data_IF_636957645414
#
_entry.id   IF_636957645414
#
_cell.length_a   1.000
_cell.length_b   1.000
_cell.length_c   1.000
_cell.angle_alpha   90.00
_cell.angle_beta   90.00
_cell.angle_gamma   90.00
#
_symmetry.space_group_name_H-M   'P 1'
#
loop_
_entity.id
_entity.type
_entity.pdbx_description
1 polymer ?
#
# COMPACT_ATOMS: atom_id res chain seq x y z
N UNK A 1 -13.94 -10.38 -28.53
CA UNK A 1 -14.20 -9.84 -27.19
C UNK A 1 -13.92 -8.04 -27.62
N UNK A 2 -14.70 -7.09 -27.35
CA UNK A 2 -14.63 -5.97 -27.65
C UNK A 2 -13.44 -5.20 -26.33
N UNK A 3 -11.98 -4.53 -27.05
CA UNK A 3 -11.61 -3.72 -26.41
C UNK A 3 -12.76 -2.24 -26.02
N UNK A 4 -12.41 -2.37 -24.89
CA UNK A 4 -13.26 -1.02 -24.33
C UNK A 4 -11.75 -0.25 -24.57
N UNK A 5 -12.13 0.46 -25.52
CA UNK A 5 -11.12 1.63 -25.73
C UNK A 5 -11.56 2.55 -25.15
N UNK A 6 -10.88 2.97 -23.75
CA UNK A 6 -11.40 4.59 -23.41
C UNK A 6 -11.01 5.53 -24.25
N UNK A 7 -12.08 6.51 -24.24
CA UNK A 7 -11.44 7.49 -25.75
C UNK A 7 -10.39 8.26 -25.43
N UNK A 8 -9.14 8.51 -26.29
CA UNK A 8 -8.10 9.11 -25.61
C UNK A 8 -8.28 10.66 -25.47
N UNK A 9 -9.32 10.89 -24.64
CA UNK A 9 -9.86 12.71 -24.06
C UNK A 9 -7.61 13.15 -23.82
N UNK A 10 -7.02 13.68 -24.24
CA UNK A 10 -5.97 14.37 -23.75
C UNK A 10 -6.07 14.95 -21.88
N UNK A 11 -5.95 13.80 -21.45
CA UNK A 11 -6.53 13.98 -19.66
C UNK A 11 -5.50 15.27 -19.60
N UNK A 12 -5.23 16.20 -19.07
CA UNK A 12 -4.71 17.02 -18.31
C UNK A 12 -3.72 16.23 -16.67
N UNK A 13 -2.79 16.91 -16.24
CA UNK A 13 -1.68 16.32 -15.33
C UNK A 13 -2.69 15.98 -14.34
N UNK A 14 -4.12 15.52 -14.77
CA UNK A 14 -4.06 15.25 -13.18
C UNK A 14 -4.71 13.49 -13.05
N UNK A 15 -4.64 12.95 -11.72
CA UNK A 15 -4.86 11.90 -11.27
C UNK A 15 -6.27 11.43 -11.54
N UNK A 16 -6.91 10.48 -12.04
CA UNK A 16 -8.09 10.30 -12.57
C UNK A 16 -8.57 9.85 -11.06
N UNK A 17 -10.21 9.89 -11.18
CA UNK A 17 -11.30 9.39 -10.73
C UNK A 17 -12.18 8.37 -10.93
N UNK A 18 -12.57 7.02 -9.89
CA UNK A 18 -13.11 6.00 -10.96
C UNK A 18 -14.46 5.62 -9.38
N UNK A 19 -14.91 5.19 -10.08
CA UNK A 19 -15.88 4.64 -8.82
C UNK A 19 -15.21 3.41 -8.07
N UNK A 20 -15.96 3.01 -7.16
CA UNK A 20 -15.17 1.56 -6.47
C UNK A 20 -15.66 0.42 -7.01
N UNK A 21 -16.66 0.24 -8.56
CA UNK A 21 -17.16 -0.77 -9.12
C UNK A 21 -16.67 -0.34 -10.17
N UNK A 22 -15.66 0.50 -10.51
CA UNK A 22 -14.99 0.69 -12.19
C UNK A 22 -14.10 -0.46 -12.29
N UNK A 23 -14.49 -1.28 -13.43
CA UNK A 23 -13.39 -2.39 -13.81
C UNK A 23 -11.80 -2.37 -13.58
N UNK A 24 -11.14 -3.88 -12.87
CA UNK A 24 -10.16 -3.94 -12.58
C UNK A 24 -9.14 -3.23 -13.53
N UNK A 25 -9.34 -3.56 -14.87
CA UNK A 25 -8.49 -3.36 -16.07
C UNK A 25 -8.02 -1.60 -16.04
N UNK A 26 -9.40 -0.95 -15.88
CA UNK A 26 -9.52 0.45 -15.95
C UNK A 26 -8.46 1.14 -15.01
N UNK A 27 -8.74 0.23 -13.71
CA UNK A 27 -7.94 0.89 -12.41
C UNK A 27 -5.99 0.62 -12.75
N UNK A 28 -6.03 -0.46 -13.42
CA UNK A 28 -4.29 -0.70 -13.62
C UNK A 28 -4.16 -0.29 -14.73
N UNK A 29 -4.55 0.32 -15.28
CA UNK A 29 -3.99 0.81 -16.80
C UNK A 29 -4.15 2.50 -16.19
N UNK A 30 -4.61 2.55 -15.37
CA UNK A 30 -4.70 4.88 -14.70
C UNK A 30 -3.27 4.21 -14.00
N UNK A 31 -2.91 3.04 -13.08
CA UNK A 31 -1.87 2.83 -11.93
C UNK A 31 -0.48 3.00 -12.89
N UNK A 32 -0.45 2.62 -14.01
CA UNK A 32 0.84 2.08 -15.04
C UNK A 32 0.52 3.37 -16.14
N UNK A 33 -0.14 4.05 -16.45
CA UNK A 33 -0.02 5.59 -16.89
C UNK A 33 0.30 6.38 -16.06
N UNK A 34 -0.30 6.38 -14.90
CA UNK A 34 -0.11 7.83 -13.74
C UNK A 34 0.31 7.81 -12.90
N UNK A 35 0.80 6.02 -12.22
CA UNK A 35 1.73 5.82 -11.03
C UNK A 35 0.15 5.35 -9.81
N UNK A 36 -0.87 6.78 -9.87
CA UNK A 36 -1.64 6.75 -8.97
C UNK A 36 -2.95 6.72 -9.73
N UNK A 37 -4.42 6.49 -8.99
CA UNK A 37 -5.82 6.44 -9.18
C UNK A 37 -6.66 6.99 -7.63
N UNK A 38 -7.30 7.41 -7.99
CA UNK A 38 -8.40 7.93 -6.96
C UNK A 38 -9.81 7.02 -6.89
N UNK A 39 -9.97 6.52 -5.80
CA UNK A 39 -11.35 5.50 -5.97
C UNK A 39 -12.16 6.08 -5.35
N UNK A 40 -13.12 6.64 -5.65
CA UNK A 40 -14.65 7.14 -4.69
C UNK A 40 -15.42 5.80 -4.13
N UNK A 41 -15.07 6.39 -2.53
CA UNK A 41 -16.57 5.42 -2.05
C UNK A 41 -15.80 3.98 -1.86
N UNK A 42 -14.64 3.93 -1.99
CA UNK A 42 -14.21 2.42 -1.83
C UNK A 42 -14.56 1.69 -0.51
N UNK A 43 -14.61 2.54 0.78
CA UNK A 43 -14.96 1.99 2.04
C UNK A 43 -16.31 2.93 2.70
N UNK A 44 -17.12 2.15 2.85
CA UNK A 44 -18.56 2.88 3.74
C UNK A 44 -17.65 3.66 4.68
N UNK A 45 -18.52 4.84 4.68
CA UNK A 45 -18.08 6.31 6.07
C UNK A 45 -18.40 5.54 7.07
N UNK A 46 -19.40 4.75 7.50
CA UNK A 46 -19.56 3.94 8.99
C UNK A 46 -18.55 3.07 9.15
N UNK A 47 -17.55 2.40 8.31
CA UNK A 47 -16.82 1.46 8.87
C UNK A 47 -15.55 2.36 8.70
N UNK A 48 -15.27 3.17 8.00
CA UNK A 48 -14.33 3.94 8.51
C UNK A 48 -14.26 5.22 9.68
N UNK A 49 -15.46 5.60 10.28
CA UNK A 49 -15.57 6.29 11.35
C UNK A 49 -15.62 5.10 12.84
N UNK A 50 -15.92 3.44 12.08
CA UNK A 50 -15.40 2.91 13.39
C UNK A 50 -14.26 2.51 13.64
N UNK A 51 -13.50 2.44 11.86
CA UNK A 51 -12.01 2.10 12.49
C UNK A 51 -11.07 3.15 12.99
N UNK A 52 -11.58 4.47 13.25
CA UNK A 52 -11.07 5.24 13.78
C UNK A 52 -11.25 5.11 15.22
N UNK A 53 -12.44 5.23 15.55
CA UNK A 53 -12.94 4.79 17.04
C UNK A 53 -11.97 3.60 17.84
N UNK A 54 -11.54 3.05 17.20
CA UNK A 54 -10.86 1.31 17.01
C UNK A 54 -9.67 1.85 17.74
N UNK A 55 -9.13 3.32 16.76
CA UNK A 55 -7.36 3.39 16.98
C UNK A 55 -7.19 4.82 17.48
N UNK A 56 -8.50 5.91 17.90
CA UNK A 56 -8.62 6.89 18.00
C UNK A 56 -7.49 7.27 19.77
N UNK A 57 -7.43 6.13 20.75
CA UNK A 57 -6.69 6.52 22.42
C UNK A 57 -5.19 6.59 21.52
N UNK A 58 -4.82 5.85 20.51
CA UNK A 58 -3.93 5.49 20.16
C UNK A 58 -3.25 6.57 19.53
N UNK A 59 -4.34 7.40 18.34
CA UNK A 59 -3.74 8.59 18.16
C UNK A 59 -3.73 9.71 19.00
N UNK A 60 -4.37 9.56 19.88
CA UNK A 60 -4.83 10.65 21.03
C UNK A 60 -3.11 10.44 22.12
N UNK A 61 -2.50 9.28 22.16
CA UNK A 61 -1.40 9.14 22.86
C UNK A 61 0.00 8.87 22.27
N UNK A 62 -0.30 9.81 20.99
CA UNK A 62 0.89 9.80 20.04
C UNK A 62 2.11 10.57 20.65
N UNK A 63 3.57 10.13 20.68
CA UNK A 63 4.27 11.42 20.79
C UNK A 63 5.23 11.61 19.47
N UNK A 64 5.18 13.32 19.65
CA UNK A 64 5.49 14.14 18.32
C UNK A 64 7.01 13.27 18.29
N UNK A 65 7.04 13.34 16.93
CA UNK A 65 8.16 12.78 15.95
C UNK A 65 9.48 13.65 16.51
N UNK A 66 10.43 12.46 16.81
CA UNK A 66 11.84 13.67 17.37
C UNK A 66 12.80 13.74 15.81
N UNK A 67 12.31 12.91 14.73
CA UNK A 67 12.82 13.56 13.15
C UNK A 67 12.25 14.13 12.15
N UNK A 68 13.03 14.72 11.23
CA UNK A 68 12.91 15.46 10.46
C UNK A 68 11.02 15.02 9.06
N UNK A 69 11.08 13.62 9.40
CA UNK A 69 10.30 12.78 8.34
C UNK A 69 8.99 13.35 8.15
N UNK A 70 8.05 13.24 9.90
CA UNK A 70 6.85 13.46 10.33
C UNK A 70 6.77 14.72 11.01
N UNK A 71 5.92 15.66 10.33
CA UNK A 71 5.81 17.36 11.44
C UNK A 71 5.19 17.18 12.94
N UNK A 72 5.78 17.48 13.44
CA UNK A 72 5.49 17.03 14.90
C UNK A 72 3.97 17.32 15.39
N UNK A 73 2.92 17.95 14.24
CA UNK A 73 1.93 17.93 14.31
C UNK A 73 0.77 16.48 13.65
N UNK A 74 1.82 15.81 13.15
CA UNK A 74 1.38 14.67 12.71
C UNK A 74 1.06 13.52 13.82
N UNK A 75 -0.43 13.08 14.61
CA UNK A 75 -0.23 12.11 15.06
C UNK A 75 -0.60 10.60 14.76
N UNK A 76 0.03 9.71 14.94
CA UNK A 76 0.05 7.83 14.22
C UNK A 76 -0.19 6.94 15.17
N UNK A 77 -0.97 6.31 14.53
CA UNK A 77 -1.49 5.02 15.21
C UNK A 77 -1.05 3.90 14.32
N UNK A 78 0.47 3.35 14.58
CA UNK A 78 1.28 2.19 13.93
C UNK A 78 -0.12 1.05 14.26
N UNK A 79 0.59 -0.21 13.41
CA UNK A 79 -0.16 -1.51 13.85
C UNK A 79 -1.35 -1.34 13.63
N UNK A 80 -2.23 -1.27 12.83
CA UNK A 80 -3.49 -1.05 12.82
C UNK A 80 -4.12 -2.49 12.38
N UNK A 81 -3.19 -3.57 11.82
CA UNK A 81 -3.81 -5.04 12.14
C UNK A 81 -4.31 -5.81 13.39
N UNK A 82 -3.64 -5.09 14.62
CA UNK A 82 -3.52 -5.55 15.77
C UNK A 82 -4.50 -4.62 16.18
N UNK A 83 -5.00 -3.33 15.70
CA UNK A 83 -5.91 -3.01 16.30
C UNK A 83 -7.14 -2.43 16.04
N UNK A 84 -7.47 -2.56 14.96
CA UNK A 84 -8.69 -1.97 13.95
C UNK A 84 -8.68 -3.84 13.32
N UNK A 85 -9.98 -4.19 13.39
CA UNK A 85 -10.12 -5.49 13.14
C UNK A 85 -11.44 -4.70 11.97
N UNK A 86 -11.89 -3.82 12.20
CA UNK A 86 -12.50 -3.23 10.98
C UNK A 86 -11.68 -2.61 10.13
N UNK A 87 -10.49 -1.47 9.98
CA UNK A 87 -9.61 -1.65 9.30
C UNK A 87 -9.24 -2.60 8.23
N UNK A 88 -8.69 -3.90 8.84
CA UNK A 88 -8.06 -4.87 8.81
C UNK A 88 -9.10 -5.89 7.46
N UNK A 89 -10.47 -6.12 7.65
CA UNK A 89 -11.48 -6.25 7.11
C UNK A 89 -12.12 -5.75 5.79
N UNK A 90 -11.99 -4.54 5.68
CA UNK A 90 -12.64 -3.32 5.19
C UNK A 90 -11.59 -2.49 4.39
N UNK A 91 -10.39 -2.27 4.84
CA UNK A 91 -9.68 -1.34 3.78
C UNK A 91 -8.33 -2.69 3.63
N UNK A 92 -7.20 -3.45 4.73
CA UNK A 92 -6.27 -3.91 4.05
C UNK A 92 -6.79 -5.60 3.21
N UNK A 93 -8.28 -5.74 3.75
CA UNK A 93 -8.33 -6.73 2.59
C UNK A 93 -9.49 -6.49 1.57
N UNK A 94 -9.77 -5.26 1.40
CA UNK A 94 -10.43 -5.22 0.28
C UNK A 94 -9.97 -5.36 -1.18
N UNK A 95 -11.06 -6.69 -2.01
CA UNK A 95 -10.97 -7.39 -2.77
C UNK A 95 -10.22 -6.52 -4.16
N UNK A 96 -10.81 -5.24 -4.17
CA UNK A 96 -9.88 -4.31 -5.15
C UNK A 96 -8.69 -3.81 -4.87
N UNK A 97 -8.44 -3.76 -3.40
CA UNK A 97 -6.83 -3.02 -3.34
C UNK A 97 -6.02 -4.59 -3.20
N UNK A 98 -6.58 -6.04 -3.00
CA UNK A 98 -6.01 -7.23 -2.98
C UNK A 98 -5.56 -7.88 -4.44
N UNK A 99 -6.68 -7.22 -5.34
CA UNK A 99 -6.26 -7.79 -6.99
C UNK A 99 -5.23 -6.85 -7.33
N UNK A 100 -5.09 -5.48 -7.14
CA UNK A 100 -4.34 -4.34 -7.71
C UNK A 100 -2.88 -4.96 -6.80
N UNK A 101 -2.31 -5.42 -5.83
CA UNK A 101 -1.72 -5.85 -5.10
C UNK A 101 -1.35 -7.32 -5.56
N UNK A 102 -1.92 -8.11 -6.16
CA UNK A 102 -1.64 -9.05 -6.51
C UNK A 102 -0.97 -9.08 -8.11
N UNK A 103 -1.79 -7.71 -9.00
CA UNK A 103 -1.10 -8.07 -10.31
C UNK A 103 -0.13 -6.99 -10.36
N UNK A 104 0.39 -6.26 -8.97
CA UNK A 104 2.01 -5.57 -9.33
C UNK A 104 2.84 -5.97 -8.17
N UNK A 105 2.63 -7.19 -7.42
CA UNK A 105 3.34 -7.31 -6.41
C UNK A 105 3.96 -9.22 -6.55
N UNK A 106 2.82 -9.73 -7.17
CA UNK A 106 3.01 -11.34 -7.50
C UNK A 106 4.46 -11.67 -8.54
N UNK A 107 5.47 -12.35 -8.01
CA UNK A 107 6.79 -12.48 -8.60
C UNK A 107 5.89 -14.51 -8.45
N UNK A 108 6.69 -14.31 -10.27
CA UNK A 108 6.81 -15.66 -10.66
C UNK A 108 8.16 -15.73 -11.21
N UNK A 109 8.73 -16.94 -11.01
CA UNK A 109 10.01 -17.34 -11.78
C UNK A 109 10.35 -18.80 -11.88
N UNK A 110 11.07 -19.07 -12.76
CA UNK A 110 11.23 -20.43 -13.75
C UNK A 110 12.60 -20.81 -12.49
N UNK A 111 12.72 -22.11 -12.34
CA UNK A 111 14.57 -22.23 -12.29
C UNK A 111 14.52 -23.86 -12.32
N UNK A 112 15.68 -24.15 -12.14
CA UNK A 112 16.10 -25.70 -12.65
C UNK A 112 16.71 -26.37 -11.41
N UNK A 113 16.08 -27.45 -10.84
CA UNK A 113 16.08 -28.43 -10.04
C UNK A 113 16.71 -29.71 -10.57
N UNK A 114 18.16 -29.76 -10.38
CA UNK A 114 19.08 -30.86 -10.96
C UNK A 114 18.08 -30.73 -12.61
N UNK A 115 17.96 -31.92 -13.67
CA UNK A 115 17.35 -32.00 -14.88
C UNK A 115 15.58 -31.14 -14.71
N UNK A 116 15.34 -31.14 -14.02
CA UNK A 116 13.34 -30.23 -13.32
C UNK A 116 13.35 -28.60 -13.65
N UNK A 117 12.42 -28.49 -14.37
CA UNK A 117 12.33 -27.23 -14.35
C UNK A 117 11.31 -27.00 -13.49
N UNK A 118 10.67 -26.26 -12.72
CA UNK A 118 10.27 -25.32 -11.79
C UNK A 118 9.56 -24.40 -11.80
N UNK A 119 8.82 -23.91 -10.79
CA UNK A 119 8.10 -22.48 -11.05
C UNK A 119 7.91 -22.24 -10.05
N UNK A 120 8.05 -21.14 -9.55
CA UNK A 120 7.40 -20.55 -8.02
C UNK A 120 6.47 -19.67 -8.50
N UNK A 121 5.78 -19.38 -6.86
CA UNK A 121 4.87 -18.43 -7.05
C UNK A 121 4.94 -17.17 -5.59
N UNK A 122 5.81 -16.09 -5.37
CA UNK A 122 5.89 -15.60 -4.57
C UNK A 122 4.85 -14.43 -4.13
N UNK A 123 3.29 -14.53 -3.64
CA UNK A 123 2.69 -13.94 -3.15
C UNK A 123 2.90 -12.13 -2.27
N UNK A 124 2.77 -11.41 -2.20
CA UNK A 124 2.62 -9.89 -1.52
C UNK A 124 1.73 -10.61 -0.26
N UNK A 125 2.47 -9.76 0.64
CA UNK A 125 2.19 -9.22 2.10
C UNK A 125 1.99 -7.90 2.28
N UNK A 126 1.14 -7.91 3.74
CA UNK A 126 1.14 -6.42 4.46
C UNK A 126 2.52 -5.82 4.47
N UNK A 127 3.07 -4.23 4.19
CA UNK A 127 3.96 -4.30 4.42
C UNK A 127 4.16 -3.11 6.04
N UNK A 128 3.08 -2.57 6.00
CA UNK A 128 3.12 -1.41 7.34
C UNK A 128 1.44 -0.72 6.76
N UNK A 129 0.85 -0.66 7.80
CA UNK A 129 -0.08 -0.29 8.22
C UNK A 129 -0.11 1.17 9.63
N UNK A 130 -0.76 1.97 9.35
CA UNK A 130 -0.98 3.60 9.86
C UNK A 130 -1.94 4.31 9.74
N UNK A 131 -2.69 4.48 10.48
CA UNK A 131 -3.03 6.01 10.48
C UNK A 131 -2.48 7.02 11.03
N UNK A 132 -2.66 7.68 10.28
CA UNK A 132 -2.15 9.33 10.15
C UNK A 132 -3.15 10.72 10.65
N UNK A 133 -2.78 11.52 11.28
CA UNK A 133 -3.93 12.89 11.89
C UNK A 133 -2.79 13.98 11.71
N UNK A 134 -2.55 14.68 10.64
CA UNK A 134 -2.27 16.03 10.73
C UNK A 134 -2.64 16.86 11.15
N UNK A 135 -2.65 18.12 12.20
CA UNK A 135 -3.18 18.57 12.84
C UNK A 135 -2.62 20.11 11.81
N UNK A 136 -3.70 21.07 12.99
CA UNK A 136 -2.99 22.33 12.09
C UNK A 136 -1.58 23.12 12.13
N UNK A 137 -1.01 23.55 11.71
CA UNK A 137 0.45 24.07 11.48
C UNK A 137 0.93 22.71 10.98
N UNK A 138 0.98 21.58 10.68
CA UNK A 138 1.61 20.60 10.39
C UNK A 138 2.06 20.49 8.86
N UNK A 139 3.26 20.92 8.64
CA UNK A 139 4.30 21.35 7.44
C UNK A 139 4.68 19.93 6.53
N UNK A 140 4.44 20.37 5.33
CA UNK A 140 4.50 18.96 4.23
C UNK A 140 5.94 18.05 4.77
N UNK A 141 5.88 17.05 4.30
CA UNK A 141 6.54 16.21 4.14
C UNK A 141 7.45 16.27 3.12
N UNK A 142 8.95 16.19 2.79
CA UNK A 142 9.82 16.16 1.87
C UNK A 142 9.10 15.23 0.80
N UNK A 143 9.60 15.54 -0.39
CA UNK A 143 8.62 15.06 -1.48
C UNK A 143 9.36 13.51 -1.57
N UNK A 144 9.24 12.25 -1.81
CA UNK A 144 9.98 11.02 -1.39
C UNK A 144 9.11 9.82 -2.40
N UNK A 145 9.99 8.86 -2.47
CA UNK A 145 9.40 7.54 -3.15
C UNK A 145 9.29 6.61 -2.01
N UNK A 146 8.38 6.01 -1.81
CA UNK A 146 8.19 4.69 -0.44
C UNK A 146 9.35 3.52 -0.72
N UNK A 147 9.51 2.85 -2.21
CA UNK A 147 10.53 2.15 -2.57
C UNK A 147 11.63 1.94 -2.20
N UNK A 148 12.34 3.08 -2.04
CA UNK A 148 13.90 3.48 -1.05
C UNK A 148 14.00 2.37 0.05
N UNK A 149 12.76 2.42 0.57
CA UNK A 149 12.59 1.23 1.93
C UNK A 149 13.75 -0.33 1.03
N UNK A 150 12.91 -0.57 0.11
CA UNK A 150 13.44 -1.66 -0.59
C UNK A 150 14.92 -1.75 -1.49
N UNK A 151 15.75 -0.69 -1.42
CA UNK A 151 16.79 0.00 -2.26
C UNK A 151 16.27 -0.36 -3.73
N UNK A 152 15.45 0.03 -4.07
CA UNK A 152 14.76 -0.12 -5.27
C UNK A 152 15.58 0.79 -6.23
N UNK A 153 16.46 0.68 -7.30
CA UNK A 153 17.17 1.82 -8.31
C UNK A 153 16.20 1.59 -9.54
N UNK A 154 15.70 2.59 -10.39
CA UNK A 154 14.99 2.88 -11.41
C UNK A 154 15.59 3.09 -12.52
N UNK A 155 15.77 2.89 -13.54
CA UNK A 155 16.05 2.97 -15.25
C UNK A 155 14.30 4.29 -15.26
N UNK A 156 14.99 4.92 -15.92
CA UNK A 156 13.86 6.07 -16.63
C UNK A 156 13.13 5.32 -17.66
N UNK A 157 11.94 5.14 -17.99
CA UNK A 157 10.39 4.56 -19.17
C UNK A 157 10.24 5.87 -19.63
N UNK A 158 9.72 5.18 -20.79
CA UNK A 158 8.77 6.30 -20.92
C UNK A 158 6.97 5.72 -21.00
N UNK A 159 7.02 4.84 -20.90
CA UNK A 159 5.64 4.03 -20.65
C UNK A 159 5.87 2.71 -19.86
N UNK A 160 4.69 2.24 -19.28
CA UNK A 160 4.79 0.81 -18.58
C UNK A 160 4.51 -0.39 -19.51
N UNK A 161 5.80 -1.17 -19.16
CA UNK A 161 5.27 -2.52 -20.49
C UNK A 161 5.20 -3.42 -19.10
N UNK A 162 4.06 -4.29 -19.24
CA UNK A 162 3.90 -5.91 -18.15
C UNK A 162 4.51 -6.37 -18.45
N UNK A 163 5.69 -6.29 -19.60
CA UNK A 163 6.50 -8.09 -19.28
C UNK A 163 7.82 -7.64 -18.70
N UNK A 164 8.31 -6.10 -19.54
CA UNK A 164 9.89 -5.83 -18.90
C UNK A 164 9.33 -5.30 -17.60
N UNK A 165 8.36 -4.23 -17.03
CA UNK A 165 8.41 -3.80 -15.89
C UNK A 165 7.82 -4.45 -14.62
N UNK A 166 7.27 -6.02 -14.24
CA UNK A 166 6.24 -6.80 -13.57
C UNK A 166 7.45 -6.89 -12.54
N UNK A 167 8.58 -6.71 -12.44
CA UNK A 167 9.33 -6.26 -11.27
C UNK A 167 10.02 -5.49 -10.80
N UNK A 168 9.28 -3.71 -11.32
CA UNK A 168 9.73 -2.51 -11.40
C UNK A 168 9.04 -2.24 -9.91
N UNK A 169 7.99 -2.56 -9.15
CA UNK A 169 7.38 -1.68 -8.39
C UNK A 169 7.86 -2.85 -6.69
N UNK A 170 8.04 -2.31 -5.58
CA UNK A 170 8.44 -3.50 -4.20
C UNK A 170 7.28 -3.43 -4.02
N UNK A 171 6.43 -1.69 -3.50
CA UNK A 171 5.09 -1.98 -3.12
C UNK A 171 4.26 -1.35 -3.54
N UNK A 172 2.99 -1.07 -2.90
CA UNK A 172 1.64 -0.47 -3.68
C UNK A 172 1.20 0.19 -2.36
N UNK A 173 0.58 1.42 -2.44
CA UNK A 173 0.59 2.06 -1.10
C UNK A 173 -0.98 2.54 -1.23
N UNK A 174 -2.17 2.36 -0.36
CA UNK A 174 -3.41 3.03 -0.61
C UNK A 174 -4.00 3.45 0.56
N UNK A 175 -4.34 4.62 0.41
CA UNK A 175 -4.63 6.07 1.37
C UNK A 175 -6.24 6.11 1.80
N UNK A 176 -7.10 5.94 2.78
CA UNK A 176 -8.26 5.77 2.54
C UNK A 176 -8.30 6.90 3.20
N UNK A 177 -9.34 7.80 3.01
CA UNK A 177 -9.49 9.34 3.68
C UNK A 177 -10.58 9.02 4.78
N UNK A 178 -9.74 9.38 6.31
CA UNK A 178 -10.76 9.42 7.40
C UNK A 178 -11.24 10.24 7.68
N UNK A 179 -11.02 11.41 7.44
CA UNK A 179 -11.67 12.80 7.26
C UNK A 179 -11.67 13.21 6.55
N UNK A 180 -12.28 14.68 5.77
CA UNK A 180 -12.47 15.68 4.40
C UNK A 180 -10.92 15.73 4.39
N UNK A 181 -9.90 15.06 2.83
CA UNK A 181 -8.96 15.54 2.63
C UNK A 181 -8.78 16.72 1.60
N UNK A 182 -8.44 17.90 1.91
CA UNK A 182 -8.15 18.64 0.72
C UNK A 182 -6.78 19.49 0.76
N UNK A 183 -6.04 20.17 0.02
CA UNK A 183 -5.15 20.82 -0.10
C UNK A 183 -4.87 21.82 1.26
N UNK A 184 -5.85 22.57 1.12
CA UNK A 184 -5.90 23.17 2.74
C UNK A 184 -5.46 22.80 3.59
N UNK A 185 -5.78 21.21 4.35
CA UNK A 185 -5.51 20.57 5.41
C UNK A 185 -4.46 19.84 5.09
N UNK A 186 -4.11 19.48 4.26
CA UNK A 186 -2.80 18.80 3.85
C UNK A 186 -3.12 17.77 2.90
N UNK A 187 -3.81 17.45 2.11
CA UNK A 187 -4.06 16.39 1.31
C UNK A 187 -2.64 16.35 0.25
N UNK A 188 -2.35 14.78 0.42
CA UNK A 188 -1.11 14.45 -0.32
C UNK A 188 -0.86 14.64 -1.57
N UNK A 189 0.47 15.15 -1.78
CA UNK A 189 1.15 15.65 -2.56
C UNK A 189 1.53 14.95 -3.53
N UNK A 190 1.26 14.19 -4.49
CA UNK A 190 1.70 13.46 -5.83
C UNK A 190 2.42 13.95 -6.64
N UNK A 191 3.37 13.61 -7.68
CA UNK A 191 3.73 13.96 -8.95
C UNK A 191 2.97 12.88 -9.68
N UNK A 192 2.49 12.94 -10.84
CA UNK A 192 1.91 12.21 -11.92
C UNK A 192 2.74 11.86 -12.76
N UNK A 193 2.69 9.99 -13.17
CA UNK A 193 3.81 9.78 -13.86
C UNK A 193 5.69 9.58 -13.43
N UNK A 194 5.20 10.36 -12.66
CA UNK A 194 7.23 9.97 -11.50
C UNK A 194 7.62 8.89 -11.39
N UNK A 195 6.64 7.83 -11.20
CA UNK A 195 6.49 6.24 -11.17
C UNK A 195 7.60 5.58 -12.12
N UNK A 196 7.72 6.60 -13.68
CA UNK A 196 7.95 6.32 -15.09
C UNK A 196 9.55 6.71 -14.58
N UNK A 197 10.12 7.81 -13.66
CA UNK A 197 11.59 8.50 -14.11
C UNK A 197 12.04 7.77 -13.19
N UNK A 198 13.72 7.56 -13.74
CA UNK A 198 14.82 6.90 -13.32
C UNK A 198 15.04 7.67 -11.88
N UNK A 199 16.42 6.83 -11.39
CA UNK A 199 16.32 7.36 -10.35
C UNK A 199 17.75 8.43 -10.05
N UNK A 200 18.55 8.28 -10.88
CA UNK A 200 19.56 8.93 -11.73
C UNK A 200 19.47 10.45 -12.29
N UNK A 201 18.06 10.61 -12.07
CA UNK A 201 18.08 12.05 -12.52
C UNK A 201 18.37 13.13 -11.35
N UNK A 202 19.27 14.40 -12.67
CA UNK A 202 19.87 15.17 -11.79
C UNK A 202 18.91 16.54 -11.47
N UNK A 203 17.57 16.28 -11.76
CA UNK A 203 16.49 17.54 -10.95
C UNK A 203 15.77 16.87 -9.96
N UNK A 204 15.74 17.39 -8.77
CA UNK A 204 14.78 17.01 -7.90
C UNK A 204 13.69 16.90 -7.98
N UNK A 205 12.58 16.15 -7.40
CA UNK A 205 10.89 16.48 -7.58
C UNK A 205 10.64 18.13 -7.06
N UNK A 206 9.75 18.70 -8.10
CA UNK A 206 9.34 20.04 -7.15
C UNK A 206 8.15 19.72 -7.11
N UNK A 207 7.52 20.75 -5.56
CA UNK A 207 6.36 20.41 -5.20
C UNK A 207 5.73 21.66 -6.30
N UNK A 208 5.90 22.10 -7.29
CA UNK A 208 4.90 22.75 -8.74
C UNK A 208 4.81 21.75 -9.35
N UNK A 209 5.26 20.64 -9.25
CA UNK A 209 4.98 19.13 -10.07
C UNK A 209 3.84 18.69 -9.82
N UNK A 210 3.02 18.53 -7.87
CA UNK A 210 2.24 18.12 -7.23
C UNK A 210 0.64 18.48 -8.02
N UNK A 211 -0.17 17.35 -8.29
CA UNK A 211 -1.57 17.36 -7.48
C UNK A 211 -1.36 17.15 -6.15
N UNK A 212 -2.87 17.78 -5.61
CA UNK A 212 -3.00 17.57 -4.17
C UNK A 212 -4.37 16.38 -4.46
N UNK A 213 -4.13 15.56 -3.17
CA UNK A 213 -5.60 14.46 -3.43
C UNK A 213 -6.38 15.43 -2.30
N UNK A 214 -7.72 15.15 -3.10
CA UNK A 214 -8.92 15.61 -2.31
C UNK A 214 -9.83 14.54 -2.44
N UNK A 215 -10.18 13.85 -1.08
CA UNK A 215 -10.97 12.81 -0.82
C UNK A 215 -12.03 13.26 0.44
N UNK A 216 -13.25 12.66 0.20
CA UNK A 216 -14.31 12.26 1.27
C UNK A 216 -13.83 11.47 1.81
N UNK A 217 -14.27 11.23 3.46
CA UNK A 217 -14.58 10.05 3.66
C UNK A 217 -14.95 8.50 3.24
N UNK A 218 -13.86 7.55 3.26
CA UNK A 218 -14.62 6.75 2.57
C UNK A 218 -13.85 6.18 0.50
N UNK A 219 -13.45 7.27 0.31
CA UNK A 219 -12.38 7.34 -0.86
C UNK A 219 -10.85 7.13 -0.40
N UNK A 220 -10.50 6.19 -1.69
CA UNK A 220 -8.68 5.78 -1.61
C UNK A 220 -8.30 6.52 -2.55
N UNK A 221 -6.89 6.62 -2.12
CA UNK A 221 -5.71 7.08 -3.05
C UNK A 221 -5.34 5.84 -3.18
N UNK A 222 -5.04 5.20 -4.75
CA UNK A 222 -4.14 3.76 -4.37
C UNK A 222 -3.17 4.52 -5.40
N UNK A 223 -1.89 3.85 -5.35
CA UNK A 223 -0.64 4.15 -5.77
C UNK A 223 0.65 2.93 -5.71
N UNK A 224 1.67 3.35 -6.83
CA UNK A 224 2.93 2.78 -6.81
C UNK A 224 3.70 3.25 -5.76
N UNK A 225 4.59 2.73 -5.29
CA UNK A 225 5.72 3.24 -4.48
C UNK A 225 6.88 3.51 -4.69
N UNK A 226 7.03 3.53 -6.50
CA UNK A 226 8.24 4.48 -7.38
C UNK A 226 7.47 5.59 -7.40
N UNK A 227 6.65 6.20 -7.19
CA UNK A 227 6.12 7.68 -7.51
C UNK A 227 5.87 8.43 -6.67
N UNK A 228 6.55 9.70 -6.90
CA UNK A 228 7.23 10.59 -5.69
C UNK A 228 5.84 11.24 -4.84
N UNK A 229 5.85 11.50 -3.91
CA UNK A 229 4.65 11.79 -3.02
C UNK A 229 4.87 12.57 -1.82
N UNK A 230 4.22 12.76 -1.18
CA UNK A 230 4.25 13.51 0.35
C UNK A 230 2.55 13.86 0.77
N UNK A 231 3.12 14.34 2.69
CA UNK A 231 2.26 14.72 2.67
C UNK A 231 2.26 16.01 3.10
N UNK A 232 1.02 17.13 2.40
CA UNK A 232 0.41 18.31 2.15
C UNK A 232 0.44 19.10 3.52
N UNK A 233 1.32 20.29 3.78
CA UNK A 233 1.12 21.29 5.03
C UNK A 233 -0.58 21.42 5.20
N UNK A 234 -0.63 21.53 6.18
CA UNK A 234 -1.74 21.98 6.69
C UNK A 234 -2.07 23.28 7.54
N UNK A 235 -2.73 24.28 6.44
CA UNK A 235 -2.68 25.62 6.79
C UNK A 235 -4.24 26.28 7.30
N UNK A 236 -5.05 24.92 7.64
CA UNK A 236 -6.05 25.10 8.48
C UNK A 236 -6.25 25.95 9.63
N UNK A 237 -6.47 26.84 10.39
CA UNK A 237 -6.41 26.87 12.15
C UNK A 237 -7.00 25.94 12.67
N UNK A 238 -7.89 25.00 12.64
CA UNK A 238 -8.75 23.73 13.15
C UNK A 238 -8.93 22.42 12.79
N UNK A 239 -8.62 22.07 11.09
CA UNK A 239 -8.98 20.96 10.72
C UNK A 239 -7.61 20.44 11.27
N UNK A 240 -8.31 19.08 11.38
CA UNK A 240 -7.36 17.93 11.95
C UNK A 240 -7.88 16.45 10.09
N UNK A 241 -6.69 16.47 9.42
CA UNK A 241 -6.57 15.48 8.48
C UNK A 241 -6.38 14.12 8.68
N UNK A 242 -7.20 13.24 9.07
CA UNK A 242 -6.66 11.73 8.94
C UNK A 242 -7.01 11.16 7.68
N UNK A 243 -5.76 9.84 7.58
CA UNK A 243 -5.99 8.73 6.63
C UNK A 243 -5.72 7.89 7.23
N UNK A 244 -5.92 6.72 6.49
CA UNK A 244 -5.26 5.76 6.83
C UNK A 244 -4.21 4.66 5.82
N UNK A 245 -3.42 4.93 6.17
CA UNK A 245 -1.99 4.34 4.98
C UNK A 245 -2.09 2.60 5.22
N UNK A 246 -1.96 1.94 4.47
CA UNK A 246 -1.57 0.82 4.26
C UNK A 246 -0.51 0.56 2.60
N UNK A 247 0.25 -0.09 3.22
CA UNK A 247 1.27 -0.57 2.25
C UNK A 247 1.64 -2.44 2.04
N UNK A 248 1.27 -3.03 0.73
CA UNK A 248 1.43 -3.89 0.43
C UNK A 248 3.36 -4.29 -0.28
N UNK A 249 3.92 -5.50 -0.01
CA UNK A 249 5.33 -5.37 -0.52
C UNK A 249 5.51 -6.79 -1.09
N UNK A 250 6.11 -6.75 -1.82
CA UNK A 250 6.74 -8.78 -2.35
C UNK A 250 7.01 -9.68 -1.44
N UNK A 251 6.70 -10.44 -1.57
CA UNK A 251 6.40 -11.61 -0.37
C UNK A 251 7.72 -12.21 0.23
N UNK A 252 8.78 -11.90 -0.48
CA UNK A 252 10.29 -12.39 -0.32
C UNK A 252 11.32 -10.84 0.30
N UNK A 253 10.87 -9.59 0.32
CA UNK A 253 11.21 -8.48 0.93
C UNK A 253 10.77 -8.54 2.27
N UNK A 254 11.39 -7.89 3.24
CA UNK A 254 11.49 -7.43 4.56
C UNK A 254 10.15 -6.19 4.96
N UNK A 255 8.97 -6.69 6.03
CA UNK A 255 8.19 -5.97 5.57
C UNK A 255 8.77 -4.58 6.90
N UNK A 256 8.26 -3.47 6.55
CA UNK A 256 8.68 -2.38 7.06
C UNK A 256 8.14 -2.11 8.73
N UNK A 257 7.23 -2.87 9.14
CA UNK A 257 6.21 -3.01 9.96
C UNK A 257 6.48 -4.49 10.33
N UNK A 258 7.10 -5.07 11.11
CA UNK A 258 7.40 -6.55 11.78
C UNK A 258 5.83 -6.72 12.20
N UNK A 259 4.97 -7.66 11.25
CA UNK A 259 3.73 -8.41 11.97
C UNK A 259 3.71 -9.09 12.48
N UNK A 260 4.34 -10.03 12.71
CA UNK A 260 4.80 -10.95 13.95
C UNK A 260 4.86 -10.59 15.25
N UNK A 261 5.59 -9.19 15.01
CA UNK A 261 5.93 -9.03 16.23
C UNK A 261 4.87 -7.60 16.57
N UNK A 262 4.19 -7.23 15.93
CA UNK A 262 3.71 -5.75 16.28
C UNK A 262 1.57 -6.57 16.57
N UNK A 263 1.53 -7.80 15.76
CA UNK A 263 -0.02 -8.12 15.78
C UNK A 263 0.19 -9.33 16.82
N UNK A 264 -0.54 -9.10 18.29
CA UNK A 264 -0.13 -10.09 19.03
C UNK A 264 -1.10 -11.18 18.75
N UNK A 265 -0.38 -12.61 18.66
CA UNK A 265 -0.87 -13.87 18.42
C UNK A 265 -2.26 -14.74 18.64
N UNK A 266 -3.00 -13.96 19.84
CA UNK A 266 -4.53 -14.26 20.43
C UNK A 266 -5.16 -13.04 18.78
N UNK A 267 -4.99 -12.31 19.10
CA UNK A 267 -5.31 -11.42 17.44
C UNK A 267 -5.08 -11.79 16.16
N UNK A 268 -4.10 -12.47 15.45
CA UNK A 268 -4.16 -13.06 14.60
C UNK A 268 -4.66 -14.46 14.26
N UNK A 269 -4.93 -14.85 15.33
CA UNK A 269 -5.57 -16.56 15.30
C UNK A 269 -6.67 -15.90 15.39
N UNK A 270 -7.41 -14.91 15.45
CA UNK A 270 -8.97 -14.69 15.17
C UNK A 270 -9.18 -14.22 14.00
N UNK A 271 -7.90 -13.92 12.72
CA UNK A 271 -8.86 -13.38 11.26
C UNK A 271 -8.56 -14.66 10.49
N UNK A 272 -9.22 -15.12 9.62
CA UNK A 272 -9.40 -15.34 8.30
C UNK A 272 -7.99 -15.68 7.82
N UNK A 273 -7.76 -16.92 7.22
CA UNK A 273 -6.91 -17.66 6.72
C UNK A 273 -5.92 -17.15 5.72
N UNK A 274 -6.90 -16.43 4.77
CA UNK A 274 -6.69 -15.09 3.95
C UNK A 274 -5.57 -13.65 4.53
N UNK A 275 -6.15 -13.45 5.63
CA UNK A 275 -5.80 -12.14 5.93
C UNK A 275 -4.67 -12.66 7.05
N UNK A 276 -4.31 -14.06 7.73
CA UNK A 276 -3.04 -14.75 8.42
C UNK A 276 -2.13 -14.94 7.07
N UNK A 277 -2.04 -15.54 5.92
CA UNK A 277 -1.19 -15.41 5.35
C UNK A 277 -0.71 -14.00 4.66
N UNK A 278 -1.52 -12.95 4.47
CA UNK A 278 -1.11 -11.55 4.39
C UNK A 278 -0.66 -10.70 5.17
N UNK A 279 -0.57 -11.26 6.34
CA UNK A 279 0.61 -11.08 7.34
C UNK A 279 1.39 -11.27 7.17
N UNK A 280 2.06 -12.60 6.53
CA UNK A 280 2.82 -13.01 6.35
C UNK A 280 2.91 -14.48 6.93
N UNK A 281 1.91 -14.80 7.15
CA UNK A 281 2.06 -16.76 8.10
C UNK A 281 1.52 -17.61 6.85
N UNK A 282 2.31 -17.19 5.34
CA UNK A 282 2.58 -18.21 4.57
C UNK A 282 3.91 -18.13 4.02
N UNK A 283 4.44 -19.14 3.32
CA UNK A 283 5.73 -19.27 2.71
C UNK A 283 5.40 -18.44 1.20
N UNK A 284 6.68 -17.58 1.27
CA UNK A 284 7.07 -17.16 -0.16
C UNK A 284 7.72 -17.88 -0.86
N UNK A 285 6.99 -18.96 -1.94
CA UNK A 285 8.07 -19.81 -2.72
C UNK A 285 9.03 -19.03 -3.36
N UNK A 286 10.35 -20.08 -3.00
CA UNK A 286 10.06 -21.23 -3.04
C UNK A 286 10.24 -21.89 -1.46
N UNK A 287 11.26 -20.63 -0.69
CA UNK A 287 11.14 -21.32 0.75
C UNK A 287 11.22 -20.05 2.05
N UNK A 288 10.86 -18.54 1.54
CA UNK A 288 11.16 -17.71 1.98
C UNK A 288 9.90 -17.69 2.97
N UNK A 289 10.42 -17.13 4.72
CA UNK A 289 9.30 -17.18 5.90
C UNK A 289 9.25 -18.64 6.13
N UNK A 290 9.99 -20.12 6.15
CA UNK A 290 9.35 -20.98 6.33
C UNK A 290 9.69 -21.01 8.28
N UNK A 291 8.58 -22.32 8.85
CA UNK A 291 9.52 -22.63 10.35
C UNK A 291 9.45 -23.92 9.63
N UNK A 292 10.26 -24.40 10.76
CA UNK A 292 10.47 -25.80 10.27
C UNK A 292 10.71 -27.12 9.08
N UNK A 293 10.99 -25.47 7.87
CA UNK A 293 11.07 -25.97 6.61
C UNK A 293 9.68 -26.34 6.09
N UNK A 294 8.54 -25.82 6.59
CA UNK A 294 7.00 -26.20 6.47
C UNK A 294 6.29 -24.49 6.47
N UNK A 295 5.46 -24.52 5.68
CA UNK A 295 4.45 -23.44 5.57
C UNK A 295 4.29 -23.04 6.86
N UNK A 296 4.39 -21.31 7.67
CA UNK A 296 4.22 -21.02 8.82
C UNK A 296 2.73 -20.98 9.11
N UNK A 297 1.46 -20.88 8.12
CA UNK A 297 0.71 -21.25 8.84
C UNK A 297 0.23 -22.32 9.63
N UNK A 298 0.63 -23.51 10.25
CA UNK A 298 0.67 -24.07 11.05
C UNK A 298 0.90 -23.61 12.49
N UNK A 299 1.91 -22.12 12.71
CA UNK A 299 1.80 -21.80 13.90
C UNK A 299 0.36 -21.22 14.74
N UNK A 300 -0.32 -20.30 13.48
CA UNK A 300 -1.91 -20.53 13.95
C UNK A 300 -2.64 -21.19 14.00
N UNK A 301 -2.83 -22.14 12.82
CA UNK A 301 -3.64 -23.16 12.64
C UNK A 301 -2.67 -24.17 12.41
N UNK A 302 -2.75 -25.15 13.79
CA UNK A 302 -2.09 -26.72 14.10
C UNK A 302 -2.35 -27.45 13.43
N UNK A 303 -3.84 -27.62 12.99
CA UNK A 303 -4.13 -28.79 12.16
C UNK A 303 -3.66 -28.79 10.52
N UNK A 304 -3.04 -27.54 10.32
CA UNK A 304 -2.65 -27.39 9.06
C UNK A 304 -1.03 -27.71 8.53
N UNK A 305 -0.71 -27.98 10.28
CA UNK A 305 0.85 -28.78 10.12
C UNK A 305 1.53 -29.70 8.85
N UNK A 306 2.37 -29.59 8.13
CA UNK A 306 2.61 -30.35 6.95
C UNK A 306 1.36 -30.67 5.67
N UNK A 307 0.49 -29.86 6.16
CA UNK A 307 -0.50 -29.72 5.00
C UNK A 307 0.10 -28.98 4.08
N UNK A 308 -0.09 -28.98 2.39
CA UNK A 308 0.20 -28.58 1.20
C UNK A 308 1.46 -27.62 1.15
N UNK A 309 2.69 -28.21 2.01
CA UNK A 309 3.92 -27.65 1.56
C UNK A 309 5.22 -28.82 1.54
N UNK A 310 5.30 -29.88 0.95
CA UNK A 310 6.53 -30.63 0.73
C UNK A 310 7.88 -30.11 0.94
N UNK A 311 8.60 -30.69 1.57
CA UNK A 311 9.91 -30.21 2.07
C UNK A 311 11.41 -30.16 0.63
N UNK A 312 10.06 -30.23 -0.81
CA UNK A 312 11.09 -30.16 -1.64
C UNK A 312 10.26 -29.68 -2.65
N UNK A 313 11.59 -28.21 -2.53
CA UNK A 313 10.89 -26.85 -3.85
C UNK A 313 10.21 -27.46 -4.74
#
# INVERSE_FOLDING_TARGET
MAIHTLPSKAYGPEVQRVPADAPLDDILYLLKRDGGVFVEKLVARADVARAYEEVRERLDGDEAWEGEFFPKETQRAPSLVARSPTYTRTQLMHPLYQAVVAHFLTTRSVFWWGDHKKESVSKPYVHSAVAMRIGPGGKAQPLHRDDYIAHNQHAEIAEWDDERDRNRESAVGMFVAGSEVTRENGGTMFIPRSHLWGTDRTTPPSPTDCIHARMSPGDAFIMLASAFHGGGHNRTPDEQRLVFATFATRGYLRQEENQFLAVPMDVARGYDRATQEFMGYSMSEPACGNVEELDPIFVLRPELKGVGGGRDF
#
